data_IF_661122348382
#
_entry.id   IF_661122348382
#
_cell.length_a   1.000
_cell.length_b   1.000
_cell.length_c   1.000
_cell.angle_alpha   90.00
_cell.angle_beta   90.00
_cell.angle_gamma   90.00
#
_symmetry.space_group_name_H-M   'P 1'
#
loop_
_entity.id
_entity.type
_entity.pdbx_description
1 polymer ?
#
# COMPACT_ATOMS: atom_id res chain seq x y z
N UNK A 1 -41.93 5.13 -7.83
CA UNK A 1 -41.52 4.34 -8.62
C UNK A 1 -41.70 4.66 -9.75
N UNK A 2 -43.19 4.44 -10.21
CA UNK A 2 -44.09 4.86 -11.48
C UNK A 2 -43.96 6.16 -12.27
N UNK A 3 -43.06 7.01 -11.61
CA UNK A 3 -42.91 8.14 -12.29
C UNK A 3 -41.40 8.28 -12.81
N UNK A 4 -40.76 6.88 -13.17
CA UNK A 4 -39.43 7.29 -14.07
C UNK A 4 -38.09 7.52 -13.51
N UNK A 5 -38.42 8.19 -12.05
CA UNK A 5 -37.18 8.78 -11.64
C UNK A 5 -36.30 7.92 -11.09
N UNK A 6 -36.60 6.27 -11.18
CA UNK A 6 -35.58 5.64 -10.53
C UNK A 6 -33.88 5.47 -11.62
N UNK A 7 -33.15 5.97 -10.66
CA UNK A 7 -31.58 5.77 -11.53
C UNK A 7 -30.98 4.99 -10.21
N UNK A 8 -29.92 3.69 -11.12
CA UNK A 8 -28.89 3.07 -10.50
C UNK A 8 -27.93 4.47 -10.58
N UNK A 9 -27.29 4.90 -9.44
CA UNK A 9 -25.72 5.95 -9.55
C UNK A 9 -24.78 5.14 -9.78
N UNK A 10 -24.87 4.03 -8.78
CA UNK A 10 -23.83 3.26 -8.65
C UNK A 10 -24.40 2.00 -8.02
N UNK A 11 -23.38 0.64 -9.07
CA UNK A 11 -23.22 -0.67 -7.88
C UNK A 11 -22.01 -1.10 -8.65
N UNK A 12 -21.85 -2.32 -7.51
CA UNK A 12 -20.89 -3.05 -7.30
C UNK A 12 -21.30 -4.92 -7.26
N UNK A 13 -20.80 -5.46 -7.52
CA UNK A 13 -20.72 -6.97 -7.62
C UNK A 13 -19.79 -7.47 -6.38
N UNK A 14 -20.26 -8.81 -5.80
CA UNK A 14 -19.18 -9.47 -5.48
C UNK A 14 -19.18 -11.30 -5.19
N UNK A 15 -18.69 -11.40 -4.31
CA UNK A 15 -18.26 -13.28 -4.39
C UNK A 15 -18.52 -13.55 -2.73
N UNK A 16 -18.37 -12.64 -1.52
CA UNK A 16 -18.68 -12.56 -0.22
C UNK A 16 -18.97 -13.72 0.19
N UNK A 17 -20.24 -14.23 -0.40
CA UNK A 17 -21.29 -15.83 -0.22
C UNK A 17 -20.30 -16.69 -0.65
N UNK A 18 -18.91 -16.59 -1.85
CA UNK A 18 -18.49 -18.27 -1.30
C UNK A 18 -17.24 -18.10 -0.83
N UNK A 19 -17.31 -19.54 -0.14
CA UNK A 19 -16.14 -19.57 0.86
C UNK A 19 -14.90 -20.54 0.31
N UNK A 20 -14.32 -20.02 -1.02
CA UNK A 20 -12.77 -20.88 -1.83
C UNK A 20 -12.06 -21.99 -0.67
N UNK A 21 -12.16 -21.24 0.50
CA UNK A 21 -11.39 -22.25 0.80
C UNK A 21 -11.38 -23.43 1.72
N UNK A 22 -13.04 -24.06 0.93
CA UNK A 22 -13.61 -25.16 1.28
C UNK A 22 -13.36 -26.15 0.05
N UNK A 23 -12.56 -25.48 -0.95
CA UNK A 23 -12.14 -25.91 -2.43
C UNK A 23 -10.83 -27.01 -1.60
N UNK A 24 -10.81 -28.23 -1.63
CA UNK A 24 -10.66 -29.18 -1.16
C UNK A 24 -9.54 -30.46 -2.24
N UNK A 25 -8.29 -29.47 -2.31
CA UNK A 25 -7.20 -30.22 -3.25
C UNK A 25 -6.82 -31.71 -3.23
N UNK A 26 -7.15 -31.65 -1.93
CA UNK A 26 -6.66 -33.68 -1.35
C UNK A 26 -7.60 -34.15 -1.18
N UNK A 27 -9.00 -33.90 -1.54
CA UNK A 27 -10.51 -34.93 -1.15
C UNK A 27 -10.17 -36.24 -1.83
N UNK A 28 -9.83 -37.53 -1.01
CA UNK A 28 -10.03 -38.78 -1.45
C UNK A 28 -10.16 -39.22 -2.43
N UNK A 29 -11.72 -38.51 -2.80
CA UNK A 29 -11.89 -39.76 -3.75
C UNK A 29 -12.20 -38.67 -5.25
N UNK A 30 -10.69 -38.26 -5.23
CA UNK A 30 -10.39 -37.19 -6.53
C UNK A 30 -10.58 -36.34 -7.03
N UNK A 31 -10.72 -35.47 -8.22
CA UNK A 31 -11.30 -34.20 -8.99
C UNK A 31 -11.97 -33.69 -8.69
N UNK A 32 -13.72 -34.60 -9.15
CA UNK A 32 -14.56 -34.72 -9.22
C UNK A 32 -15.45 -33.63 -7.43
N UNK A 33 -14.65 -33.83 -6.58
CA UNK A 33 -15.20 -33.79 -5.38
C UNK A 33 -14.21 -32.32 -4.63
N UNK A 34 -13.43 -31.75 -5.17
CA UNK A 34 -12.65 -30.73 -5.26
C UNK A 34 -13.50 -29.24 -4.75
N UNK A 35 -14.37 -29.32 -5.25
CA UNK A 35 -15.28 -28.21 -5.08
C UNK A 35 -16.91 -29.04 -4.93
N UNK A 36 -17.26 -29.93 -4.20
CA UNK A 36 -18.23 -30.34 -3.85
C UNK A 36 -19.18 -29.90 -2.87
N UNK A 37 -18.26 -29.12 -1.23
CA UNK A 37 -18.79 -28.19 -0.79
C UNK A 37 -19.49 -27.34 -1.35
N UNK A 38 -18.30 -26.43 -2.40
CA UNK A 38 -18.68 -25.22 -2.63
C UNK A 38 -20.31 -25.12 -3.30
N UNK A 39 -20.43 -26.24 -3.96
CA UNK A 39 -21.38 -26.01 -5.20
C UNK A 39 -22.83 -26.67 -4.09
N UNK A 40 -22.41 -27.19 -2.97
CA UNK A 40 -23.80 -26.82 -2.42
C UNK A 40 -24.27 -25.71 -0.95
N UNK A 41 -23.79 -24.83 -1.76
CA UNK A 41 -24.15 -23.23 -0.63
C UNK A 41 -24.57 -22.85 -1.55
N UNK A 42 -26.02 -22.75 -0.05
CA UNK A 42 -27.08 -21.96 -0.60
C UNK A 42 -27.20 -20.84 -0.89
N UNK A 43 -28.19 -20.58 -2.40
CA UNK A 43 -28.43 -19.44 -2.91
C UNK A 43 -29.22 -18.22 -1.84
N UNK A 44 -28.15 -17.07 -1.80
CA UNK A 44 -28.40 -15.97 -1.22
C UNK A 44 -29.64 -15.01 -1.39
N UNK A 45 -30.72 -14.60 -1.06
CA UNK A 45 -31.47 -13.70 -1.77
C UNK A 45 -30.98 -12.24 -1.23
N UNK A 46 -31.22 -11.04 -2.02
CA UNK A 46 -30.82 -9.84 -1.75
C UNK A 46 -31.69 -9.28 -0.26
N UNK A 47 -30.95 -8.83 0.09
CA UNK A 47 -30.90 -8.36 1.64
C UNK A 47 -30.98 -7.15 1.69
N UNK A 48 -31.96 -5.94 2.00
CA UNK A 48 -31.97 -4.22 2.59
C UNK A 48 -31.15 -4.05 3.68
N UNK A 49 -30.91 -4.80 4.43
CA UNK A 49 -30.12 -4.63 5.94
C UNK A 49 -28.78 -4.23 5.60
N UNK A 50 -28.11 -3.08 6.39
CA UNK A 50 -27.00 -2.06 6.52
C UNK A 50 -25.81 -3.36 6.67
N UNK A 51 -25.84 -4.34 7.52
CA UNK A 51 -24.84 -5.39 7.61
C UNK A 51 -24.78 -6.28 6.58
N UNK A 52 -25.58 -6.19 5.41
CA UNK A 52 -25.82 -7.36 4.25
C UNK A 52 -25.09 -6.66 3.18
N UNK A 53 -24.13 -5.59 3.29
CA UNK A 53 -23.68 -5.16 2.35
C UNK A 53 -21.96 -6.01 2.08
N UNK A 54 -21.84 -6.37 0.86
CA UNK A 54 -20.81 -6.82 0.11
C UNK A 54 -19.47 -6.09 1.18
N UNK A 55 -18.71 -6.91 0.73
CA UNK A 55 -16.96 -6.38 1.76
C UNK A 55 -16.04 -6.81 0.76
N UNK A 56 -15.71 -7.68 0.04
CA UNK A 56 -15.08 -7.53 -1.09
C UNK A 56 -15.79 -7.51 -2.47
N UNK A 57 -15.83 -6.30 -3.28
CA UNK A 57 -16.04 -6.19 -4.19
C UNK A 57 -15.19 -6.85 -5.18
N UNK A 58 -16.15 -7.07 -6.40
CA UNK A 58 -15.28 -7.98 -7.91
C UNK A 58 -14.46 -6.53 -8.63
N UNK A 59 -12.78 -6.86 -8.78
CA UNK A 59 -11.86 -6.15 -8.88
C UNK A 59 -12.00 -6.44 -10.52
N UNK A 60 -11.73 -5.44 -11.83
CA UNK A 60 -11.91 -5.78 -12.84
C UNK A 60 -10.77 -5.46 -13.36
N UNK A 61 -9.80 -6.58 -13.94
CA UNK A 61 -8.64 -5.87 -14.76
C UNK A 61 -8.76 -5.67 -15.57
N UNK A 62 -7.49 -4.39 -16.20
CA UNK A 62 -7.75 -4.00 -17.68
C UNK A 62 -6.85 -4.67 -18.62
N UNK A 63 -7.05 -5.79 -19.10
CA UNK A 63 -5.86 -6.48 -19.89
C UNK A 63 -6.20 -7.88 -20.01
N UNK A 64 -6.07 -9.18 -19.49
CA UNK A 64 -5.93 -10.24 -19.47
C UNK A 64 -7.03 -11.09 -18.59
N UNK A 65 -8.34 -11.36 -18.98
CA UNK A 65 -8.93 -12.23 -17.76
C UNK A 65 -8.61 -13.51 -17.56
N UNK A 66 -8.28 -13.96 -18.39
CA UNK A 66 -7.64 -15.17 -17.57
C UNK A 66 -6.29 -15.27 -17.18
N UNK A 67 -5.77 -14.60 -16.05
CA UNK A 67 -5.53 -14.69 -14.82
C UNK A 67 -5.41 -15.97 -14.18
N UNK A 68 -4.06 -16.76 -14.33
CA UNK A 68 -3.86 -17.69 -13.19
C UNK A 68 -3.84 -17.35 -11.73
N UNK A 69 -2.96 -16.14 -11.77
CA UNK A 69 -2.63 -15.37 -10.45
C UNK A 69 -3.17 -13.95 -9.83
N UNK A 70 -3.40 -13.84 -8.76
CA UNK A 70 -3.75 -12.31 -8.89
C UNK A 70 -2.30 -11.37 -8.45
N UNK A 71 -2.91 -10.49 -8.81
CA UNK A 71 -1.52 -9.25 -8.22
C UNK A 71 -2.03 -9.16 -6.61
N UNK A 72 -1.12 -8.77 -5.60
CA UNK A 72 -1.04 -8.14 -4.35
C UNK A 72 -0.24 -7.11 -4.37
N UNK A 73 -0.81 -6.08 -3.65
CA UNK A 73 0.17 -5.16 -3.16
C UNK A 73 0.42 -5.34 -1.16
N UNK A 74 1.84 -5.03 -1.07
CA UNK A 74 2.16 -5.13 0.32
C UNK A 74 2.97 -4.04 0.38
N UNK A 75 2.88 -3.72 1.80
CA UNK A 75 3.82 -2.39 2.03
C UNK A 75 5.39 -3.50 2.57
N UNK A 76 6.00 -2.45 2.08
CA UNK A 76 8.00 -3.11 1.89
C UNK A 76 7.84 -3.33 3.17
N UNK A 77 8.22 -4.47 3.83
CA UNK A 77 9.12 -4.70 5.31
C UNK A 77 10.22 -4.41 5.13
N UNK A 78 11.31 -3.94 5.74
CA UNK A 78 13.34 -4.17 5.73
C UNK A 78 13.33 -4.97 5.58
N UNK A 79 14.24 -5.23 4.48
CA UNK A 79 15.41 -6.29 4.62
C UNK A 79 16.39 -5.80 5.97
N UNK A 80 16.79 -6.53 6.67
CA UNK A 80 18.09 -6.22 7.27
C UNK A 80 18.93 -6.49 6.44
N UNK A 81 19.67 -5.78 5.61
CA UNK A 81 20.78 -6.14 5.12
C UNK A 81 21.10 -4.77 5.16
N UNK A 82 22.46 -4.77 5.88
CA UNK A 82 23.74 -3.50 5.79
C UNK A 82 24.53 -4.26 4.61
N UNK A 83 24.32 -3.20 3.38
CA UNK A 83 25.08 -3.36 1.80
C UNK A 83 25.81 -1.91 2.27
N UNK A 84 26.59 -2.17 1.85
CA UNK A 84 27.78 -0.88 1.08
C UNK A 84 27.09 -0.47 -0.16
N UNK A 85 26.14 0.65 -0.04
CA UNK A 85 25.77 1.16 -1.35
C UNK A 85 26.31 2.28 -1.71
N UNK A 86 27.28 2.73 -2.88
CA UNK A 86 27.03 3.59 -3.46
C UNK A 86 25.79 4.08 -4.03
N UNK A 87 25.08 4.92 -3.25
CA UNK A 87 23.96 5.59 -3.08
C UNK A 87 22.93 5.02 -2.10
N UNK A 88 22.79 6.04 -1.70
CA UNK A 88 21.72 6.07 -0.06
C UNK A 88 21.58 4.75 0.37
N UNK A 89 21.46 5.14 1.78
CA UNK A 89 21.19 4.07 2.73
C UNK A 89 19.78 4.57 2.68
N UNK A 90 18.88 3.16 2.67
CA UNK A 90 17.06 3.56 2.70
C UNK A 90 16.74 2.69 3.84
N UNK A 91 16.18 4.13 4.51
CA UNK A 91 15.79 3.52 5.67
C UNK A 91 14.37 3.16 5.29
N UNK A 92 13.97 1.54 5.41
CA UNK A 92 12.07 0.87 5.29
C UNK A 92 11.82 1.24 6.65
N UNK A 93 10.76 2.19 6.59
CA UNK A 93 9.79 1.76 7.90
C UNK A 93 8.90 0.48 7.79
N UNK A 94 9.42 0.08 8.90
CA UNK A 94 8.13 -0.98 9.52
C UNK A 94 7.51 -0.81 10.60
N UNK A 95 6.38 -0.63 10.17
CA UNK A 95 5.10 -0.55 11.33
C UNK A 95 3.90 -0.55 10.69
N UNK A 96 2.62 -1.31 11.86
CA UNK A 96 1.50 -0.96 11.59
C UNK A 96 0.96 0.28 12.00
N UNK A 97 1.76 1.19 11.98
CA UNK A 97 1.58 2.66 12.33
C UNK A 97 2.63 3.57 11.84
N UNK A 98 2.35 4.99 10.87
CA UNK A 98 3.67 5.70 11.00
C UNK A 98 3.61 7.14 11.50
N UNK A 99 4.00 7.55 12.14
CA UNK A 99 4.47 8.77 12.20
C UNK A 99 4.50 10.03 11.89
N UNK A 100 4.07 11.08 11.59
CA UNK A 100 4.23 12.06 10.93
C UNK A 100 4.29 13.51 11.46
N UNK A 101 5.35 13.74 11.52
CA UNK A 101 5.73 15.50 12.47
C UNK A 101 5.03 16.21 12.09
N UNK A 102 4.30 17.33 12.45
CA UNK A 102 4.16 18.68 12.35
C UNK A 102 4.98 19.87 12.41
N UNK A 103 6.11 19.83 13.30
CA UNK A 103 6.84 20.84 13.93
C UNK A 103 8.63 20.16 14.02
N UNK A 104 9.47 21.29 13.61
CA UNK A 104 10.79 20.72 13.85
C UNK A 104 10.90 20.01 15.43
N UNK A 105 10.37 20.58 16.30
CA UNK A 105 10.23 20.08 18.08
C UNK A 105 10.06 18.80 17.94
N UNK A 106 8.57 18.53 16.95
CA UNK A 106 8.38 16.86 16.90
C UNK A 106 9.37 16.12 16.28
N UNK A 107 10.09 16.39 15.11
CA UNK A 107 10.91 15.98 14.59
C UNK A 107 11.91 15.54 15.23
N UNK A 108 12.89 16.63 16.29
CA UNK A 108 13.67 15.88 17.14
C UNK A 108 13.30 14.73 18.20
N UNK A 109 12.24 14.82 18.82
CA UNK A 109 11.44 14.23 19.66
C UNK A 109 11.03 12.80 19.11
N UNK A 110 10.41 13.12 17.92
CA UNK A 110 9.97 11.53 17.44
C UNK A 110 11.45 10.53 17.19
N UNK A 111 12.76 11.77 16.34
CA UNK A 111 14.13 11.00 15.98
C UNK A 111 14.71 10.01 17.08
N UNK A 112 14.55 10.74 18.33
CA UNK A 112 14.82 10.21 19.59
C UNK A 112 14.00 8.90 20.06
N UNK A 113 12.68 9.25 20.02
CA UNK A 113 11.53 8.11 20.82
C UNK A 113 11.51 6.86 19.60
N UNK A 114 12.09 7.21 17.62
CA UNK A 114 11.23 6.05 17.33
C UNK A 114 12.68 5.98 16.42
N UNK A 115 13.34 4.50 15.95
CA UNK A 115 14.47 4.42 14.99
C UNK A 115 13.63 3.79 13.52
N UNK A 116 12.49 3.58 13.61
CA UNK A 116 12.05 2.97 12.04
C UNK A 116 10.52 3.03 11.78
N UNK A 117 10.24 4.04 12.20
CA UNK A 117 8.90 4.51 12.07
C UNK A 117 7.93 5.63 11.40
N UNK A 118 9.11 7.04 11.21
CA UNK A 118 8.42 8.12 11.77
C UNK A 118 8.63 8.90 10.35
N UNK A 119 8.34 9.88 9.85
CA UNK A 119 8.14 10.72 8.82
C UNK A 119 8.49 12.07 9.11
N UNK A 120 9.36 12.61 8.73
CA UNK A 120 10.26 14.20 8.71
C UNK A 120 8.74 14.97 7.94
N UNK A 121 8.95 16.39 8.50
CA UNK A 121 7.93 17.51 8.02
C UNK A 121 8.76 17.57 6.67
N UNK A 122 8.09 18.89 6.37
CA UNK A 122 8.45 19.06 4.34
C UNK A 122 10.06 19.36 4.29
N UNK A 123 10.70 18.24 4.21
CA UNK A 123 12.48 18.34 3.76
C UNK A 123 12.19 17.18 2.63
N UNK A 124 12.78 17.64 1.61
CA UNK A 124 13.18 16.92 0.18
C UNK A 124 14.01 15.98 0.99
N UNK A 125 14.44 15.21 2.75
CA UNK A 125 14.92 14.43 2.46
C UNK A 125 14.05 12.88 3.79
N UNK A 126 12.60 13.12 3.70
CA UNK A 126 11.71 12.20 4.06
C UNK A 126 11.80 11.06 3.83
N UNK A 127 11.68 10.11 5.21
CA UNK A 127 11.78 8.94 4.91
C UNK A 127 10.54 8.40 3.98
N UNK A 128 10.34 7.47 3.31
CA UNK A 128 9.39 6.38 2.62
C UNK A 128 8.53 5.38 2.78
N UNK A 129 7.42 5.63 2.64
CA UNK A 129 6.80 3.98 3.18
C UNK A 129 7.16 3.49 1.56
N UNK A 130 7.54 2.71 1.68
CA UNK A 130 7.32 1.30 0.12
C UNK A 130 6.23 1.03 0.09
N UNK A 131 5.77 0.72 -1.38
CA UNK A 131 5.14 -0.06 -1.51
C UNK A 131 4.83 -1.14 -2.51
N UNK A 132 5.43 -2.54 -2.59
CA UNK A 132 5.88 -3.58 -3.52
C UNK A 132 4.13 -4.04 -3.88
N UNK A 133 4.08 -4.00 -5.15
CA UNK A 133 3.17 -4.95 -6.06
C UNK A 133 3.44 -6.30 -6.88
N UNK A 134 2.70 -7.21 -6.49
CA UNK A 134 3.53 -8.36 -7.64
C UNK A 134 2.14 -9.82 -7.17
N UNK A 135 2.78 -10.53 -7.44
CA UNK A 135 1.99 -11.93 -7.07
C UNK A 135 2.57 -12.57 -6.12
N UNK A 136 1.96 -12.69 -5.11
CA UNK A 136 2.74 -13.27 -3.73
C UNK A 136 1.96 -15.11 -3.88
N UNK A 137 1.97 -15.96 -3.17
CA UNK A 137 1.45 -17.22 -3.24
C UNK A 137 2.58 -17.86 -1.78
N UNK A 138 1.51 -19.24 -1.34
CA UNK A 138 1.83 -19.93 -0.21
C UNK A 138 2.34 -20.96 -0.77
N UNK A 139 2.23 -21.51 -2.15
CA UNK A 139 2.38 -22.86 -2.39
C UNK A 139 4.38 -23.00 -3.33
N UNK A 140 4.96 -24.02 -3.00
CA UNK A 140 6.56 -23.84 -2.68
C UNK A 140 6.60 -24.44 -4.47
N UNK A 141 6.01 -25.16 -5.31
CA UNK A 141 5.97 -24.40 -6.98
C UNK A 141 4.80 -23.80 -7.73
N UNK A 142 5.41 -23.69 -8.52
CA UNK A 142 5.28 -21.77 -9.28
C UNK A 142 4.01 -21.31 -8.60
N UNK A 143 4.12 -20.27 -7.77
CA UNK A 143 4.38 -18.59 -8.38
C UNK A 143 5.44 -18.35 -7.17
N UNK A 144 6.27 -19.39 -6.15
CA UNK A 144 7.39 -18.36 -5.54
C UNK A 144 8.81 -18.18 -5.83
N UNK A 145 8.95 -18.52 -7.41
CA UNK A 145 10.38 -18.19 -8.02
C UNK A 145 10.07 -16.66 -7.95
N UNK A 146 11.18 -15.90 -7.27
CA UNK A 146 11.62 -14.53 -7.86
C UNK A 146 12.42 -14.75 -8.70
N UNK A 147 12.31 -14.44 -10.15
CA UNK A 147 12.76 -14.33 -11.11
C UNK A 147 12.65 -13.67 -12.63
N UNK A 148 13.05 -13.16 -13.19
CA UNK A 148 13.03 -12.49 -14.45
C UNK A 148 11.75 -12.94 -15.46
N UNK A 149 12.15 -14.13 -15.90
CA UNK A 149 10.75 -15.17 -16.81
C UNK A 149 9.93 -14.73 -16.11
N UNK A 150 9.70 -15.74 -14.83
CA UNK A 150 8.35 -15.25 -14.05
C UNK A 150 8.14 -13.94 -14.65
N UNK A 151 8.58 -13.31 -14.12
CA UNK A 151 8.35 -11.54 -13.87
C UNK A 151 7.73 -11.39 -15.64
N UNK A 152 8.51 -11.94 -16.40
CA UNK A 152 8.10 -11.70 -17.71
C UNK A 152 6.48 -12.53 -18.22
N UNK A 153 6.86 -13.81 -17.96
CA UNK A 153 5.78 -14.49 -18.12
C UNK A 153 4.13 -14.14 -17.53
N UNK A 154 4.20 -13.66 -16.43
CA UNK A 154 2.98 -13.86 -15.19
C UNK A 154 2.80 -12.10 -15.35
N UNK A 155 3.53 -11.46 -14.86
CA UNK A 155 3.43 -9.76 -14.71
C UNK A 155 3.25 -8.68 -16.10
N UNK A 156 4.38 -9.07 -17.30
CA UNK A 156 4.23 -8.26 -18.17
C UNK A 156 3.18 -8.97 -19.19
N UNK A 157 3.58 -10.30 -19.48
CA UNK A 157 2.43 -11.14 -20.43
C UNK A 157 1.36 -10.39 -19.96
N UNK A 158 0.73 -10.45 -18.91
CA UNK A 158 -0.50 -10.08 -18.20
C UNK A 158 -0.73 -8.69 -17.97
N UNK A 159 0.12 -7.57 -18.50
CA UNK A 159 0.04 -6.42 -18.17
C UNK A 159 -0.67 -6.33 -16.38
N UNK A 160 0.44 -6.65 -15.93
CA UNK A 160 0.01 -6.69 -14.35
C UNK A 160 0.99 -5.49 -14.04
N UNK A 161 1.61 -4.61 -14.30
CA UNK A 161 2.59 -3.62 -14.17
C UNK A 161 2.16 -2.20 -13.59
N UNK A 162 1.87 -2.18 -12.38
CA UNK A 162 1.63 -0.77 -12.09
C UNK A 162 2.86 0.47 -11.94
N UNK A 163 2.99 1.67 -12.99
CA UNK A 163 3.48 2.37 -13.11
C UNK A 163 3.02 3.59 -13.04
N UNK A 164 2.08 3.68 -12.19
CA UNK A 164 1.34 4.66 -11.46
C UNK A 164 0.49 4.42 -10.08
N UNK A 165 0.59 4.62 -9.15
CA UNK A 165 -0.36 4.43 -8.27
C UNK A 165 -1.38 6.01 -7.83
N UNK A 166 -2.17 5.56 -7.82
CA UNK A 166 -3.17 6.71 -6.87
C UNK A 166 -3.90 6.36 -5.22
N UNK A 167 -2.94 7.42 -4.51
CA UNK A 167 -3.04 7.80 -3.38
C UNK A 167 -4.22 8.61 -2.87
N UNK A 168 -5.35 8.45 -1.77
CA UNK A 168 -6.20 8.93 -1.08
C UNK A 168 -5.79 9.87 0.03
N UNK A 169 -6.37 10.83 0.10
CA UNK A 169 -5.71 10.80 1.67
C UNK A 169 -6.51 11.97 2.09
N UNK A 170 -7.04 12.01 3.29
CA UNK A 170 -7.79 13.52 4.15
C UNK A 170 -7.24 14.71 3.74
N UNK A 171 -7.73 15.77 2.62
CA UNK A 171 -7.54 16.90 3.05
C UNK A 171 -7.63 18.15 4.25
N UNK A 172 -7.92 17.83 5.01
CA UNK A 172 -8.36 18.69 6.62
C UNK A 172 -6.54 18.45 6.90
N UNK A 173 -5.97 17.20 6.99
CA UNK A 173 -4.73 16.91 7.83
C UNK A 173 -3.52 16.42 6.63
N UNK A 174 -4.01 16.13 5.07
CA UNK A 174 -2.44 16.19 3.97
C UNK A 174 -2.82 17.04 3.21
N UNK A 175 -1.82 17.88 3.31
CA UNK A 175 -1.82 19.20 2.10
C UNK A 175 -1.19 18.45 0.53
N UNK A 176 -0.05 17.49 0.99
CA UNK A 176 0.38 16.62 -0.48
C UNK A 176 1.12 15.36 -0.05
N UNK A 177 0.94 14.95 -1.39
CA UNK A 177 1.43 13.53 -1.45
C UNK A 177 2.90 13.20 -2.49
N UNK A 178 4.41 12.94 -2.19
CA UNK A 178 5.10 12.70 -3.40
C UNK A 178 5.43 11.43 -3.07
N UNK A 179 5.74 11.12 -4.40
CA UNK A 179 6.19 9.65 -4.81
C UNK A 179 7.69 9.35 -5.13
N UNK A 180 8.15 8.65 -5.76
CA UNK A 180 9.52 8.85 -6.10
C UNK A 180 9.82 9.93 -7.02
N UNK A 181 11.00 10.64 -7.20
CA UNK A 181 11.50 11.08 -8.63
C UNK A 181 11.62 10.05 -9.64
N UNK A 182 11.51 10.76 -10.90
CA UNK A 182 11.05 9.81 -12.09
C UNK A 182 12.87 9.83 -12.55
N UNK A 183 13.65 10.83 -12.05
CA UNK A 183 15.03 11.33 -12.97
C UNK A 183 15.85 10.41 -11.74
N UNK A 184 16.36 9.06 -12.28
CA UNK A 184 17.44 7.89 -11.64
C UNK A 184 16.75 7.31 -10.44
N UNK A 185 15.16 7.68 -10.44
CA UNK A 185 14.75 6.13 -9.34
C UNK A 185 14.98 4.62 -9.87
N UNK A 186 15.66 3.96 -8.90
CA UNK A 186 15.94 2.62 -9.87
C UNK A 186 16.08 1.39 -8.72
N UNK A 187 15.24 0.14 -8.80
CA UNK A 187 15.25 -1.33 -7.65
C UNK A 187 15.39 -2.44 -8.58
N UNK A 188 16.84 -2.39 -8.97
CA UNK A 188 16.97 -3.67 -9.64
C UNK A 188 18.45 -4.73 -8.46
N UNK A 189 18.34 -5.82 -8.71
CA UNK A 189 19.70 -6.38 -8.47
C UNK A 189 20.30 -6.49 -10.41
N UNK A 190 21.58 -6.50 -10.16
CA UNK A 190 22.45 -6.09 -11.23
C UNK A 190 23.29 -7.71 -12.20
N UNK A 191 23.61 -8.05 -12.96
CA UNK A 191 24.59 -9.50 -12.99
C UNK A 191 25.45 -9.35 -12.38
N UNK A 192 26.20 -8.22 -12.57
CA UNK A 192 27.64 -7.91 -11.56
C UNK A 192 28.04 -8.31 -9.94
N UNK A 193 26.51 -8.87 -9.14
CA UNK A 193 26.52 -8.90 -8.32
C UNK A 193 26.01 -7.79 -7.29
N UNK A 194 25.79 -6.51 -8.05
CA UNK A 194 25.50 -5.59 -7.20
C UNK A 194 24.04 -5.10 -7.33
N UNK A 195 23.21 -4.19 -5.93
CA UNK A 195 22.21 -3.60 -5.80
C UNK A 195 21.76 -2.06 -6.06
N UNK A 196 21.10 -2.02 -6.58
CA UNK A 196 20.89 -0.28 -7.40
C UNK A 196 19.55 -0.07 -6.92
N UNK A 197 19.44 0.57 -5.64
CA UNK A 197 18.17 0.88 -4.99
C UNK A 197 18.44 2.47 -4.92
N UNK A 198 17.49 3.15 -5.84
CA UNK A 198 17.74 4.85 -5.42
C UNK A 198 16.10 5.13 -5.58
N UNK A 199 15.54 5.66 -4.45
CA UNK A 199 13.98 6.14 -4.95
C UNK A 199 14.29 7.31 -3.18
N UNK A 200 13.92 8.32 -4.08
CA UNK A 200 14.38 9.86 -3.74
C UNK A 200 12.96 10.47 -3.54
N UNK A 201 12.30 11.32 -2.68
CA UNK A 201 11.09 11.81 -2.66
C UNK A 201 11.22 12.56 -4.31
N UNK A 202 10.42 12.51 -5.16
CA UNK A 202 9.93 13.84 -6.40
C UNK A 202 9.11 15.23 -5.33
N UNK A 203 8.56 16.06 -6.43
CA UNK A 203 8.22 17.43 -5.34
C UNK A 203 6.63 16.48 -4.81
N UNK A 204 6.01 17.11 -3.94
CA UNK A 204 4.94 16.58 -3.45
C UNK A 204 3.79 17.46 -4.48
N UNK A 205 3.00 16.68 -4.82
CA UNK A 205 1.56 17.30 -5.40
C UNK A 205 0.62 16.92 -4.57
N UNK A 206 -0.08 18.15 -4.96
CA UNK A 206 -1.58 18.05 -4.17
C UNK A 206 -2.78 17.34 -4.75
N UNK A 207 -2.76 16.85 -3.94
CA UNK A 207 -4.42 16.08 -4.29
C UNK A 207 -5.83 16.94 -4.37
N UNK A 208 -6.06 16.83 -5.95
CA UNK A 208 -7.09 17.53 -6.25
C UNK A 208 -9.04 16.88 -6.52
N UNK A 209 -8.65 15.20 -6.56
CA UNK A 209 -9.89 14.58 -6.83
C UNK A 209 -10.37 13.34 -6.01
N UNK A 210 -11.54 12.97 -5.62
CA UNK A 210 -12.22 12.58 -4.66
C UNK A 210 -12.72 11.12 -5.64
N UNK A 211 -11.55 10.39 -5.56
CA UNK A 211 -11.54 8.78 -6.81
C UNK A 211 -12.49 7.91 -6.13
N UNK A 212 -12.14 7.84 -4.76
CA UNK A 212 -12.60 6.28 -3.82
C UNK A 212 -14.05 7.19 -2.91
N UNK A 213 -14.72 8.21 -3.61
CA UNK A 213 -15.90 8.67 -2.62
C UNK A 213 -16.02 8.70 -1.32
N UNK A 214 -14.93 8.45 -0.48
CA UNK A 214 -15.39 9.45 0.86
C UNK A 214 -15.22 10.46 0.95
N UNK A 215 -16.08 11.39 1.93
CA UNK A 215 -16.04 12.82 2.07
C UNK A 215 -14.17 13.48 2.37
N UNK A 216 -14.12 14.52 2.50
CA UNK A 216 -12.67 14.91 2.32
C UNK A 216 -11.80 14.34 1.75
N UNK A 217 -11.87 13.25 1.52
CA UNK A 217 -10.69 12.67 0.34
C UNK A 217 -10.13 13.00 -0.70
N UNK A 218 -8.88 13.18 -1.31
CA UNK A 218 -8.90 13.15 -2.31
C UNK A 218 -7.68 12.89 -2.85
N UNK A 219 -7.10 12.47 -4.15
CA UNK A 219 -6.27 11.24 -4.87
C UNK A 219 -5.43 12.39 -5.24
N UNK A 220 -4.20 11.62 -5.35
CA UNK A 220 -3.07 12.33 -6.41
C UNK A 220 -2.02 11.00 -6.94
N UNK A 221 -1.86 11.49 -7.93
CA UNK A 221 -0.92 10.45 -8.19
C UNK A 221 0.40 10.48 -8.55
N UNK A 222 1.09 9.35 -7.96
CA UNK A 222 2.69 9.12 -7.97
C UNK A 222 3.14 7.75 -8.51
N UNK A 223 4.70 8.37 -8.77
CA UNK A 223 5.02 7.23 -9.71
C UNK A 223 5.52 5.92 -9.21
N UNK A 224 5.24 4.66 -9.56
CA UNK A 224 5.22 3.55 -9.53
C UNK A 224 7.32 3.30 -10.65
N UNK A 225 7.84 2.41 -9.80
CA UNK A 225 9.78 1.98 -10.50
C UNK A 225 9.43 0.56 -10.73
N UNK A 226 9.67 -0.24 -11.93
CA UNK A 226 9.86 -1.61 -11.89
C UNK A 226 10.30 -2.24 -10.71
N UNK A 227 9.81 -2.84 -10.15
CA UNK A 227 10.86 -3.82 -9.00
C UNK A 227 11.04 -5.17 -9.85
N UNK A 228 13.26 -5.12 -10.23
CA UNK A 228 13.69 -5.39 -10.76
C UNK A 228 14.90 -6.41 -9.70
N UNK A 229 14.44 -6.59 -8.60
CA UNK A 229 15.36 -7.21 -7.39
C UNK A 229 15.27 -8.57 -7.58
N UNK A 230 14.80 -9.04 -8.22
CA UNK A 230 14.45 -10.65 -8.36
C UNK A 230 15.37 -10.95 -9.68
N UNK A 231 16.39 -10.10 -10.08
CA UNK A 231 16.89 -9.97 -11.39
C UNK A 231 18.75 -10.91 -11.25
N UNK A 232 18.51 -11.22 -10.23
CA UNK A 232 19.85 -12.39 -9.80
C UNK A 232 19.73 -13.61 -9.30
N UNK A 233 20.31 -14.67 -9.45
CA UNK A 233 19.88 -15.60 -8.29
C UNK A 233 20.66 -15.49 -6.70
N UNK A 234 20.89 -14.64 -6.54
CA UNK A 234 21.16 -14.53 -4.62
C UNK A 234 19.88 -14.72 -3.92
N UNK A 235 20.14 -15.59 -3.07
CA UNK A 235 19.26 -16.29 -2.26
C UNK A 235 18.70 -14.88 -1.11
N UNK A 236 20.18 -13.80 -1.34
CA UNK A 236 20.06 -12.77 -0.42
C UNK A 236 19.36 -11.71 -0.72
N UNK A 237 19.48 -11.82 -2.39
CA UNK A 237 18.36 -10.70 -3.15
C UNK A 237 17.04 -10.85 -2.66
N UNK A 238 16.51 -11.98 -2.95
CA UNK A 238 15.26 -12.24 -2.76
C UNK A 238 14.42 -12.30 -1.48
N UNK A 239 15.51 -11.71 -0.29
CA UNK A 239 14.78 -11.11 0.75
C UNK A 239 14.65 -9.97 0.63
N UNK A 240 15.11 -8.92 -0.21
CA UNK A 240 14.62 -7.69 -0.06
C UNK A 240 13.31 -7.39 -0.52
N UNK A 241 12.71 -8.15 -1.60
CA UNK A 241 11.11 -8.32 -2.19
C UNK A 241 10.30 -8.78 -0.83
N UNK A 242 9.40 -8.27 -0.49
CA UNK A 242 8.03 -8.67 0.57
C UNK A 242 7.41 -9.58 -0.66
N UNK A 243 7.21 -9.39 -1.70
CA UNK A 243 6.62 -10.30 -2.85
C UNK A 243 7.30 -11.32 -2.71
N UNK A 244 6.62 -12.69 -1.90
CA UNK A 244 7.11 -13.45 -2.86
C UNK A 244 7.28 -14.25 -3.58
N UNK A 245 6.92 -13.96 -4.86
CA UNK A 245 6.32 -14.34 -6.00
C UNK A 245 7.23 -13.32 -6.52
N UNK A 246 7.01 -13.28 -8.74
CA UNK A 246 7.43 -12.72 -9.39
C UNK A 246 7.08 -10.90 -9.29
N UNK A 247 7.97 -9.91 -8.75
CA UNK A 247 7.38 -8.81 -7.91
C UNK A 247 7.55 -7.89 -9.32
N UNK A 248 6.19 -6.95 -9.29
CA UNK A 248 5.85 -6.20 -10.88
C UNK A 248 6.66 -4.69 -10.48
N UNK A 249 5.89 -3.75 -9.49
CA UNK A 249 6.71 -2.88 -9.09
C UNK A 249 6.71 -1.84 -7.72
N UNK A 250 7.50 -1.34 -7.29
CA UNK A 250 7.33 -0.87 -6.10
C UNK A 250 7.44 1.07 -6.42
N UNK A 251 6.47 1.35 -5.13
CA UNK A 251 6.40 3.08 -5.14
C UNK A 251 6.67 3.24 -3.68
N UNK A 252 7.14 4.80 -3.43
CA UNK A 252 7.64 5.36 -1.96
C UNK A 252 6.85 6.00 -1.64
N UNK A 253 6.05 6.34 -0.61
CA UNK A 253 4.93 7.29 -0.50
C UNK A 253 5.73 8.19 0.69
N UNK A 254 5.30 9.53 0.60
CA UNK A 254 5.63 10.48 1.80
C UNK A 254 4.81 11.43 1.71
N UNK A 255 4.32 11.57 2.68
CA UNK A 255 3.20 12.89 3.26
C UNK A 255 3.26 14.10 3.78
N UNK A 256 2.95 14.69 2.78
CA UNK A 256 3.29 16.79 3.51
C UNK A 256 1.84 16.46 4.42
N UNK A 257 1.94 17.18 5.61
CA UNK A 257 0.90 17.27 7.29
C UNK A 257 0.26 18.32 6.39
N UNK A 258 -1.01 19.40 6.52
CA UNK A 258 -1.46 20.36 6.78
C UNK A 258 -0.77 21.19 7.34
N UNK A 259 -0.20 22.49 6.67
CA UNK A 259 0.31 23.51 7.82
C UNK A 259 -0.25 23.72 9.26
N UNK A 260 -1.31 24.30 9.00
CA UNK A 260 -2.50 24.82 9.95
C UNK A 260 -1.93 23.79 11.71
N UNK A 261 -1.65 22.60 11.42
CA UNK A 261 -1.70 21.60 12.33
C UNK A 261 -0.25 21.75 12.93
N UNK A 262 0.63 22.79 12.51
CA UNK A 262 1.75 23.22 13.25
C UNK A 262 0.97 24.11 14.61
N UNK A 263 0.15 24.57 14.22
CA UNK A 263 -0.12 25.89 15.91
C UNK A 263 -2.15 25.80 16.39
N UNK A 264 -2.59 24.61 15.20
CA UNK A 264 -3.94 24.85 16.03
C UNK A 264 -4.32 23.36 17.15
N UNK A 265 -4.18 23.60 18.04
CA UNK A 265 -4.71 23.18 18.98
C UNK A 265 -6.14 22.30 18.86
N UNK A 266 -6.57 23.65 18.29
CA UNK A 266 -8.18 22.87 18.54
C UNK A 266 -8.70 21.60 17.72
N UNK A 267 -7.65 21.91 16.31
CA UNK A 267 -7.47 20.54 15.33
C UNK A 267 -7.56 19.19 15.95
N UNK A 268 -6.27 19.13 16.96
CA UNK A 268 -6.04 18.08 17.31
C UNK A 268 -7.29 17.79 18.74
N UNK A 269 -7.92 18.59 19.16
CA UNK A 269 -8.62 18.61 19.79
C UNK A 269 -9.57 17.87 19.29
N UNK A 270 -10.45 18.39 18.55
CA UNK A 270 -11.97 18.20 17.48
C UNK A 270 -11.91 16.79 16.72
N UNK A 271 -10.36 16.26 15.94
CA UNK A 271 -10.14 15.55 15.29
C UNK A 271 -9.24 14.32 16.06
N UNK A 272 -8.97 14.45 17.04
CA UNK A 272 -7.29 13.17 17.85
C UNK A 272 -7.85 13.44 18.95
N UNK A 273 -6.58 13.39 19.75
CA UNK A 273 -6.41 13.30 21.11
C UNK A 273 -5.38 14.76 21.39
N UNK A 274 -5.22 14.83 22.74
CA UNK A 274 -4.42 15.97 22.99
C UNK A 274 -3.58 15.40 24.65
N UNK A 275 -2.67 15.96 25.06
CA UNK A 275 -1.32 15.81 26.07
C UNK A 275 -1.45 14.04 26.27
N UNK A 276 -1.41 13.29 25.26
CA UNK A 276 -1.03 12.07 25.32
C UNK A 276 0.54 11.93 25.32
N UNK A 277 0.95 11.02 26.91
CA UNK A 277 1.93 10.30 26.72
C UNK A 277 2.13 9.16 25.69
N UNK A 278 3.03 9.53 24.72
CA UNK A 278 2.98 8.49 23.35
C UNK A 278 4.22 7.32 23.54
N UNK A 279 5.08 7.57 24.12
CA UNK A 279 6.94 7.22 24.02
C UNK A 279 7.18 6.60 25.53
N UNK A 280 6.52 7.78 26.61
CA UNK A 280 7.22 7.46 27.93
C UNK A 280 8.63 8.31 28.10
N UNK A 281 8.95 9.15 26.75
CA UNK A 281 9.79 10.20 26.77
C UNK A 281 9.59 11.23 27.80
N UNK A 282 9.10 11.27 28.68
CA UNK A 282 8.95 12.60 29.65
C UNK A 282 7.93 13.69 28.20
N UNK A 283 7.59 13.44 27.34
CA UNK A 283 6.88 14.90 26.31
C UNK A 283 5.74 14.18 26.57
N UNK A 284 5.04 15.16 26.15
CA UNK A 284 3.31 14.57 25.57
C UNK A 284 2.93 15.17 24.25
N UNK A 285 2.36 14.55 23.65
CA UNK A 285 1.33 14.92 22.31
C UNK A 285 0.36 14.99 22.03
N UNK A 286 0.11 15.65 21.00
CA UNK A 286 -1.38 15.83 20.65
C UNK A 286 -1.22 15.07 18.91
N UNK A 287 -2.09 14.60 18.66
CA UNK A 287 -1.82 13.66 17.38
C UNK A 287 -3.32 13.28 16.99
N UNK A 288 -3.34 13.04 15.71
CA UNK A 288 -4.41 12.54 14.47
C UNK A 288 -3.79 11.46 13.73
N UNK A 289 -4.68 10.87 13.65
CA UNK A 289 -5.01 9.43 12.90
C UNK A 289 -5.93 9.32 11.63
N UNK A 290 -5.05 9.19 10.47
CA UNK A 290 -6.16 9.16 9.41
C UNK A 290 -5.22 7.82 8.33
N UNK A 291 -6.10 7.22 7.97
CA UNK A 291 -5.98 6.40 6.99
C UNK A 291 -5.39 7.21 5.29
N UNK A 292 -4.59 6.24 4.98
CA UNK A 292 -4.05 6.76 3.31
C UNK A 292 -4.44 4.99 2.61
N UNK A 293 -5.25 5.45 1.72
CA UNK A 293 -5.61 4.37 0.60
C UNK A 293 -4.39 4.94 -0.71
N UNK A 294 -3.79 3.47 -1.08
CA UNK A 294 -2.92 3.63 -2.07
C UNK A 294 -3.38 2.25 -3.00
N UNK A 295 -3.71 2.52 -4.15
CA UNK A 295 -4.54 1.70 -5.60
C UNK A 295 -3.04 1.85 -6.64
N UNK A 296 -2.91 0.63 -7.08
CA UNK A 296 -2.14 0.08 -8.59
C UNK A 296 -3.39 0.80 -9.30
N UNK A 297 -3.00 1.80 -10.50
CA UNK A 297 -3.67 2.31 -11.68
C UNK A 297 -3.99 1.32 -12.32
N UNK A 298 -3.09 0.09 -12.34
CA UNK A 298 -3.25 -1.09 -13.87
C UNK A 298 -3.72 -2.61 -12.95
N UNK A 299 -3.49 -2.52 -11.77
CA UNK A 299 -4.02 -3.66 -11.26
C UNK A 299 -4.67 -3.64 -10.15
N UNK A 300 -5.57 -2.17 -9.51
CA UNK A 300 -6.46 -2.13 -8.82
C UNK A 300 -6.32 -2.42 -7.46
N UNK A 301 -5.27 -3.13 -7.00
CA UNK A 301 -4.46 -4.07 -5.87
C UNK A 301 -4.98 -2.57 -5.01
N UNK A 302 -5.20 -2.94 -3.94
CA UNK A 302 -5.00 -1.78 -2.74
C UNK A 302 -4.59 -2.06 -1.23
N UNK A 303 -3.90 -0.90 -0.91
CA UNK A 303 -3.30 -0.90 0.70
C UNK A 303 -3.68 0.23 1.05
N UNK A 304 -3.93 -0.55 2.60
CA UNK A 304 -4.24 0.53 3.37
C UNK A 304 -3.67 1.12 4.72
N UNK A 305 -2.72 2.55 4.66
CA UNK A 305 -1.88 2.37 5.60
C UNK A 305 -1.98 3.40 6.79
N UNK A 306 -2.09 3.52 7.86
CA UNK A 306 -2.65 4.24 8.80
C UNK A 306 -1.39 4.98 9.46
N UNK A 307 -1.77 6.51 9.30
CA UNK A 307 -1.01 7.71 9.64
C UNK A 307 -0.97 8.10 11.02
N UNK A 308 -0.48 8.35 11.64
CA UNK A 308 -0.43 9.10 13.00
C UNK A 308 0.42 10.52 12.70
N UNK A 309 -0.49 11.62 12.49
CA UNK A 309 0.10 12.83 12.55
C UNK A 309 0.18 13.51 13.79
N UNK A 310 1.89 13.94 14.54
CA UNK A 310 2.07 14.08 15.78
C UNK A 310 2.63 15.65 15.65
N UNK A 311 2.18 16.22 16.80
CA UNK A 311 2.00 18.08 17.31
C UNK A 311 3.27 17.27 18.79
N UNK A 312 4.47 17.38 18.88
CA UNK A 312 4.67 18.04 20.40
C UNK A 312 3.99 19.02 21.51
N UNK A 313 3.49 18.90 22.51
CA UNK A 313 3.27 20.31 23.12
C UNK A 313 4.43 20.71 23.87
N UNK A 314 4.79 21.70 23.67
CA UNK A 314 5.79 22.84 24.33
C UNK A 314 5.30 23.47 25.42
#
# INVERSE_FOLDING_TARGET
MAEGNFRITQFALGDDEVDYGLYNKNHPSGSAYYDLEILQTPVLEAFTKTNANINYGLVSFNGNLNLLYLPTAKVAGSPTIAFGASGASQQFLTSSLFYVSTTPATDTALTTALTTQYFWGPSNKAPMVFIETGISSSSENPPRTKDLTNRTTYIIGNDLMDSNFDVSVDTRFVNGVAGPGVNAATWEGRADNTLNMALSPGPFTTPSTNRIGIDNYKTAIISGVPNRVAADDLDTWKKLSTINGPPAAVTALSISPSPDLRNSAAKYSLYGKVAQDLFGDGNTYDYIDTIVYVVGKTTGVSVQIPFRIVRKRV
#
